data_IF_410073977335
#
_entry.id   IF_410073977335
#
_cell.length_a   1.000
_cell.length_b   1.000
_cell.length_c   1.000
_cell.angle_alpha   90.00
_cell.angle_beta   90.00
_cell.angle_gamma   90.00
#
_symmetry.space_group_name_H-M   'P 1'
#
loop_
_entity.id
_entity.type
_entity.pdbx_description
1 polymer ?
#
# COMPACT_ATOMS: atom_id res chain seq x y z
N UNK A 1 -4.78 -11.90 1.79
CA UNK A 1 -3.50 -11.79 1.12
C UNK A 1 -2.31 -10.80 2.52
N UNK A 2 -1.61 -11.60 2.87
CA UNK A 2 -0.68 -11.21 3.65
C UNK A 2 0.21 -10.06 3.69
N UNK A 3 0.43 -8.97 4.59
CA UNK A 3 1.19 -8.08 4.08
C UNK A 3 2.77 -8.41 3.96
N UNK A 4 3.97 -8.06 3.66
CA UNK A 4 4.76 -8.78 3.45
C UNK A 4 5.78 -8.58 4.67
N UNK A 5 6.71 -9.41 4.97
CA UNK A 5 7.12 -8.91 6.84
C UNK A 5 7.80 -7.38 6.74
N UNK A 6 7.82 -6.65 7.90
CA UNK A 6 7.78 -5.19 8.17
C UNK A 6 9.74 -5.08 7.85
N UNK A 7 10.69 -5.98 8.43
CA UNK A 7 12.38 -5.90 8.09
C UNK A 7 12.43 -5.81 6.75
N UNK A 8 11.50 -6.57 5.91
CA UNK A 8 12.03 -6.51 4.49
C UNK A 8 11.44 -5.03 3.62
N UNK A 9 10.69 -4.14 4.53
CA UNK A 9 10.50 -2.70 3.99
C UNK A 9 11.66 -1.98 4.15
N UNK A 10 12.03 -1.14 3.00
CA UNK A 10 13.08 -0.19 2.43
C UNK A 10 12.63 1.03 2.77
N UNK A 11 13.46 2.00 2.62
CA UNK A 11 12.88 3.61 2.62
C UNK A 11 12.09 3.98 1.44
N UNK A 12 12.74 3.42 0.46
CA UNK A 12 12.30 3.65 -0.96
C UNK A 12 10.66 3.12 -0.75
N UNK A 13 10.31 1.52 -0.35
CA UNK A 13 9.06 1.27 -0.45
C UNK A 13 8.41 2.12 0.64
N UNK A 14 8.53 2.75 1.75
CA UNK A 14 7.70 3.55 2.38
C UNK A 14 7.45 4.52 1.83
N UNK A 15 8.43 5.30 1.08
CA UNK A 15 7.72 6.49 0.05
C UNK A 15 6.83 6.23 -1.00
N UNK A 16 7.27 5.19 -1.59
CA UNK A 16 6.23 4.50 -2.62
C UNK A 16 4.84 4.38 -1.97
N UNK A 17 5.34 3.76 -0.61
CA UNK A 17 3.79 3.29 -0.05
C UNK A 17 2.80 4.48 -0.04
N UNK A 18 3.54 5.49 0.71
CA UNK A 18 2.98 7.26 1.54
C UNK A 18 2.25 7.77 0.28
N UNK A 19 2.77 7.66 -1.05
CA UNK A 19 2.53 8.25 -2.18
C UNK A 19 1.10 7.38 -2.80
N UNK A 20 1.38 6.07 -2.73
CA UNK A 20 -0.06 5.12 -3.17
C UNK A 20 -1.47 6.10 -2.53
N UNK A 21 -0.64 5.47 -0.69
CA UNK A 21 -1.78 6.37 -0.51
C UNK A 21 -2.36 7.20 -0.11
N UNK A 22 -1.65 8.51 -0.80
CA UNK A 22 -2.13 9.79 -1.02
C UNK A 22 -2.96 9.66 -2.44
N UNK A 23 -2.58 8.72 -3.62
CA UNK A 23 -3.39 8.52 -5.09
C UNK A 23 -4.50 7.88 -4.79
N UNK A 24 -4.40 7.00 -3.17
CA UNK A 24 -5.85 6.30 -3.13
C UNK A 24 -6.68 7.61 -2.83
N UNK A 25 -6.23 8.54 -1.69
CA UNK A 25 -7.64 9.83 -1.40
C UNK A 25 -7.95 10.43 -2.14
N UNK A 26 -6.56 10.75 -3.45
CA UNK A 26 -7.09 11.94 -4.33
C UNK A 26 -8.63 10.86 -5.75
N UNK A 27 -8.22 9.92 -5.56
CA UNK A 27 -9.01 8.81 -6.56
C UNK A 27 -10.51 8.98 -5.75
N UNK A 28 -10.24 9.02 -4.58
CA UNK A 28 -11.81 8.97 -3.64
C UNK A 28 -12.30 9.66 -3.87
N UNK A 29 -11.46 11.38 -3.18
CA UNK A 29 -11.83 12.90 -3.81
C UNK A 29 -12.16 13.04 -4.85
N UNK A 30 -11.84 12.83 -5.93
CA UNK A 30 -12.64 12.84 -7.66
C UNK A 30 -13.25 11.60 -7.53
N UNK A 31 -13.79 10.66 -7.09
CA UNK A 31 -15.15 9.96 -7.35
C UNK A 31 -15.99 10.84 -6.73
N UNK A 32 -15.50 11.30 -5.56
CA UNK A 32 -17.55 11.85 -4.84
C UNK A 32 -17.29 12.86 -5.66
N UNK A 33 -16.22 13.92 -6.45
CA UNK A 33 -16.77 15.02 -7.62
C UNK A 33 -17.54 14.62 -8.49
N UNK A 34 -17.10 13.27 -8.89
CA UNK A 34 -17.96 12.52 -10.42
C UNK A 34 -19.29 12.65 -9.68
N UNK A 35 -19.69 11.89 -8.72
CA UNK A 35 -21.10 11.44 -7.92
C UNK A 35 -21.89 12.32 -7.26
N UNK A 36 -21.38 13.86 -7.00
CA UNK A 36 -22.08 14.74 -6.91
C UNK A 36 -22.14 15.43 -8.14
N UNK A 37 -21.36 15.74 -9.15
CA UNK A 37 -21.23 16.52 -10.23
C UNK A 37 -22.21 16.19 -11.41
N UNK A 38 -21.65 14.84 -11.47
CA UNK A 38 -22.39 13.29 -12.49
C UNK A 38 -21.47 13.50 -13.64
N UNK A 39 -21.70 12.62 -14.41
CA UNK A 39 -20.84 12.29 -15.47
C UNK A 39 -20.43 13.36 -16.92
N UNK A 40 -21.59 14.13 -16.96
CA UNK A 40 -21.94 15.30 -17.62
C UNK A 40 -22.53 16.11 -16.97
N UNK A 41 -21.59 17.44 -17.18
CA UNK A 41 -21.60 18.65 -16.27
C UNK A 41 -22.99 19.52 -16.94
N UNK A 42 -23.73 20.83 -16.50
CA UNK A 42 -24.87 21.36 -16.47
C UNK A 42 -24.58 21.63 -18.20
N UNK A 43 -23.80 22.20 -19.01
CA UNK A 43 -23.35 22.45 -20.29
C UNK A 43 -23.46 21.14 -21.07
N UNK A 44 -23.33 20.19 -20.94
CA UNK A 44 -23.68 18.60 -21.87
C UNK A 44 -21.78 18.05 -21.43
N UNK A 45 -20.87 18.96 -21.12
CA UNK A 45 -19.72 18.80 -21.21
C UNK A 45 -18.94 17.26 -20.66
N UNK A 46 -18.57 16.27 -21.18
CA UNK A 46 -17.61 15.74 -20.25
C UNK A 46 -17.26 16.24 -18.65
N UNK A 47 -17.20 15.52 -17.71
CA UNK A 47 -16.81 16.29 -16.39
C UNK A 47 -15.47 15.61 -16.26
N UNK A 48 -14.32 17.04 -16.63
CA UNK A 48 -13.04 16.69 -16.17
C UNK A 48 -12.38 15.54 -15.18
N UNK A 49 -12.99 15.63 -14.37
CA UNK A 49 -12.48 15.00 -13.25
C UNK A 49 -12.73 13.35 -13.74
N UNK A 50 -13.87 12.60 -14.47
CA UNK A 50 -13.69 11.69 -15.24
C UNK A 50 -12.09 11.62 -15.60
N UNK A 51 -11.53 12.05 -16.25
CA UNK A 51 -10.16 11.96 -17.11
C UNK A 51 -8.86 11.53 -16.13
N UNK A 52 -9.33 13.24 -14.81
CA UNK A 52 -8.33 12.76 -13.89
C UNK A 52 -8.39 11.40 -13.17
N UNK A 53 -9.36 11.22 -12.78
CA UNK A 53 -9.74 9.92 -12.09
C UNK A 53 -8.60 8.77 -13.13
N UNK A 54 -8.79 8.79 -13.91
CA UNK A 54 -8.50 8.19 -15.18
C UNK A 54 -7.09 7.74 -14.45
N UNK A 55 -5.94 8.77 -15.28
CA UNK A 55 -4.85 9.43 -15.48
C UNK A 55 -4.69 9.08 -13.89
N UNK A 56 -4.96 9.20 -12.72
CA UNK A 56 -4.57 8.89 -11.34
C UNK A 56 -4.63 7.17 -11.30
N UNK A 57 -5.96 6.67 -11.49
CA UNK A 57 -5.75 5.28 -11.58
C UNK A 57 -5.06 4.51 -12.15
N UNK A 58 -4.56 5.22 -13.26
CA UNK A 58 -3.40 4.94 -14.28
C UNK A 58 -1.70 4.68 -13.47
N UNK A 59 -1.72 5.58 -12.56
CA UNK A 59 -0.84 6.25 -11.81
C UNK A 59 -0.33 5.03 -10.90
N UNK A 60 -1.34 5.01 -9.70
CA UNK A 60 -1.62 4.52 -9.34
C UNK A 60 -1.42 3.03 -8.71
N UNK A 61 -2.12 2.36 -10.22
CA UNK A 61 -1.49 1.05 -10.63
C UNK A 61 -0.32 0.71 -11.10
N UNK A 62 0.92 1.80 -11.51
CA UNK A 62 2.07 1.68 -11.91
C UNK A 62 2.99 1.92 -10.72
N UNK A 63 2.65 2.64 -9.82
CA UNK A 63 3.24 2.80 -8.30
C UNK A 63 3.56 1.66 -7.28
N UNK A 64 2.64 0.87 -7.58
CA UNK A 64 1.87 -0.27 -7.15
C UNK A 64 2.65 -1.56 -6.91
N UNK A 65 2.48 -1.51 -8.87
CA UNK A 65 3.32 -2.01 -10.10
C UNK A 65 5.02 -2.23 -9.30
N UNK A 66 5.40 -0.93 -8.69
CA UNK A 66 6.51 -0.80 -8.70
C UNK A 66 7.36 -1.07 -7.23
N UNK A 67 6.06 -0.88 -5.94
CA UNK A 67 6.17 -1.20 -5.00
C UNK A 67 6.41 -3.02 -5.03
N UNK A 68 5.93 -3.59 -5.25
CA UNK A 68 6.01 -5.02 -6.06
C UNK A 68 7.12 -5.69 -6.65
N UNK A 69 7.60 -4.99 -7.36
CA UNK A 69 9.12 -4.83 -7.75
C UNK A 69 10.67 -4.95 -7.01
N UNK A 70 10.48 -3.78 -6.38
CA UNK A 70 11.41 -3.43 -5.15
C UNK A 70 11.62 -4.21 -4.48
N UNK A 71 10.02 -4.98 -4.09
CA UNK A 71 10.33 -5.99 -3.28
C UNK A 71 11.00 -7.08 -3.67
N UNK A 72 11.00 -7.69 -4.97
CA UNK A 72 11.52 -8.85 -5.56
C UNK A 72 12.69 -8.34 -5.46
N UNK A 73 13.63 -7.48 -5.78
CA UNK A 73 14.59 -7.15 -6.14
C UNK A 73 15.76 -7.14 -4.64
N UNK A 74 14.93 -6.83 -3.77
CA UNK A 74 15.55 -6.28 -2.70
C UNK A 74 16.06 -7.75 -1.81
N UNK A 75 14.56 -8.57 -1.66
CA UNK A 75 14.50 -9.79 -0.47
C UNK A 75 15.50 -10.83 -1.15
N UNK A 76 15.44 -10.53 -2.94
CA UNK A 76 16.13 -11.92 -3.88
C UNK A 76 15.45 -12.42 -3.87
N UNK A 77 15.98 -12.92 -5.16
CA UNK A 77 15.07 -14.24 -5.96
C UNK A 77 14.36 -15.34 -5.24
N UNK A 78 13.21 -15.59 -5.16
CA UNK A 78 11.84 -16.55 -4.54
C UNK A 78 12.56 -17.67 -3.52
N UNK A 79 14.22 -18.18 -3.11
CA UNK A 79 14.39 -18.85 -2.27
C UNK A 79 14.19 -18.85 -0.90
N UNK A 80 14.55 -17.39 -0.96
CA UNK A 80 14.81 -16.81 0.45
C UNK A 80 13.42 -16.24 1.29
N UNK A 81 12.63 -16.25 0.14
CA UNK A 81 10.97 -15.43 0.81
C UNK A 81 10.37 -16.73 1.89
N UNK A 82 10.60 -18.05 1.55
CA UNK A 82 9.71 -18.97 2.62
C UNK A 82 10.11 -19.00 4.12
N UNK A 83 11.71 -18.74 4.05
CA UNK A 83 12.35 -18.92 5.31
C UNK A 83 12.10 -17.51 6.06
N UNK A 84 12.13 -16.18 5.35
CA UNK A 84 11.77 -15.44 6.38
C UNK A 84 10.51 -14.88 7.14
N UNK A 85 9.51 -15.38 5.94
CA UNK A 85 8.20 -15.59 6.49
C UNK A 85 7.69 -16.74 7.04
N UNK A 86 8.50 -17.45 7.20
CA UNK A 86 8.73 -18.91 8.63
C UNK A 86 8.98 -18.01 9.63
N UNK A 87 9.93 -17.49 9.64
CA UNK A 87 10.75 -16.82 10.97
C UNK A 87 10.03 -15.51 11.26
N UNK A 88 8.98 -14.84 10.40
CA UNK A 88 8.11 -14.10 10.71
C UNK A 88 6.89 -14.51 11.94
N UNK A 89 6.34 -15.42 10.74
CA UNK A 89 4.77 -16.16 11.79
C UNK A 89 5.69 -17.58 12.91
N UNK A 90 6.86 -17.32 13.07
CA UNK A 90 7.18 -17.94 14.46
C UNK A 90 7.42 -16.91 15.64
N UNK A 91 7.93 -15.69 15.11
CA UNK A 91 8.54 -14.55 15.61
C UNK A 91 6.56 -14.19 16.65
N UNK A 92 5.78 -14.21 15.40
CA UNK A 92 4.47 -13.53 16.23
C UNK A 92 3.69 -14.60 16.95
N UNK A 93 4.33 -15.41 17.03
CA UNK A 93 3.75 -16.94 18.29
C UNK A 93 4.76 -16.52 19.48
N UNK A 94 5.45 -16.03 19.13
CA UNK A 94 6.23 -15.73 20.73
C UNK A 94 5.70 -14.49 21.31
N UNK A 95 4.74 -14.91 21.82
CA UNK A 95 4.28 -13.71 22.47
C UNK A 95 4.62 -12.97 23.96
N UNK A 96 5.71 -14.35 24.72
CA UNK A 96 6.88 -14.15 25.69
C UNK A 96 8.12 -13.94 25.34
N UNK A 97 8.35 -12.92 24.27
CA UNK A 97 9.53 -12.33 24.37
C UNK A 97 9.88 -10.88 24.97
N UNK A 98 10.29 -11.48 26.01
CA UNK A 98 10.77 -10.18 27.10
C UNK A 98 11.60 -9.06 26.65
N UNK A 99 11.80 -8.77 25.26
CA UNK A 99 12.31 -7.73 24.53
C UNK A 99 11.51 -6.42 24.11
N UNK A 100 9.86 -7.21 24.32
CA UNK A 100 9.01 -5.93 23.87
C UNK A 100 7.88 -6.35 25.25
N UNK A 101 8.20 -5.03 26.09
CA UNK A 101 7.39 -5.22 27.15
C UNK A 101 5.96 -4.87 26.64
N UNK A 102 5.00 -5.47 26.88
CA UNK A 102 3.81 -5.88 27.16
C UNK A 102 2.95 -5.33 28.53
N UNK A 103 1.43 -5.14 28.12
CA UNK A 103 0.74 -4.34 29.48
C UNK A 103 1.15 -5.87 30.92
N UNK A 104 1.04 -6.60 30.38
CA UNK A 104 1.57 -7.85 31.56
C UNK A 104 3.01 -7.92 31.98
N UNK A 105 3.66 -7.30 31.23
CA UNK A 105 5.17 -7.28 31.57
C UNK A 105 5.39 -6.36 32.89
N UNK A 106 4.54 -5.26 32.81
CA UNK A 106 4.68 -3.83 33.60
C UNK A 106 4.46 -4.38 35.12
N UNK A 107 4.39 -5.51 35.68
CA UNK A 107 3.75 -5.71 37.09
C UNK A 107 5.24 -5.77 37.91
#
# INVERSE_FOLDING_TARGET
MLARPRDTWTDADLILAASLARAYADIEHLQQRIDDDGLLLDDGKPNPACDLLDKMTRRALATARQLKVDTIATVGKAESIPKAAALERDARRQFDDDLIPTLGTMQ
#
